data_IF_463682138968
#
_entry.id   IF_463682138968
#
_cell.length_a   1.000
_cell.length_b   1.000
_cell.length_c   1.000
_cell.angle_alpha   90.00
_cell.angle_beta   90.00
_cell.angle_gamma   90.00
#
_symmetry.space_group_name_H-M   'P 1'
#
loop_
_entity.id
_entity.type
_entity.pdbx_description
1 polymer ?
#
# COMPACT_ATOMS: atom_id res chain seq x y z
N UNK A 1 8.99 -2.22 -4.77
CA UNK A 1 8.64 -0.73 -4.66
C UNK A 1 8.85 -0.97 -2.34
N UNK A 2 9.45 0.55 -2.11
CA UNK A 2 10.00 0.58 -0.84
C UNK A 2 8.88 1.12 -0.37
N UNK A 3 8.49 1.50 0.97
CA UNK A 3 7.45 1.78 1.55
C UNK A 3 7.86 3.38 1.37
N UNK A 4 8.98 4.34 1.93
CA UNK A 4 9.15 5.57 1.62
C UNK A 4 8.69 6.27 0.20
N UNK A 5 8.96 5.43 -0.73
CA UNK A 5 8.24 5.42 -1.90
C UNK A 5 7.03 5.64 -2.14
N UNK A 6 6.48 4.80 -1.84
CA UNK A 6 4.80 4.82 -1.73
C UNK A 6 4.29 5.70 -0.81
N UNK A 7 5.09 5.74 -0.10
CA UNK A 7 4.64 6.94 1.26
C UNK A 7 5.16 8.40 0.29
N UNK A 8 5.73 8.61 -0.11
CA UNK A 8 6.01 9.66 -1.20
C UNK A 8 4.69 9.85 -2.15
N UNK A 9 4.82 9.04 -3.01
CA UNK A 9 3.61 8.70 -3.76
C UNK A 9 2.28 9.32 -3.65
N UNK A 10 2.14 8.77 -2.11
CA UNK A 10 0.66 8.73 -1.41
C UNK A 10 0.29 10.79 -0.69
N UNK A 11 1.69 11.04 -0.47
CA UNK A 11 1.71 12.75 -0.03
C UNK A 11 1.37 13.55 -1.25
N UNK A 12 1.55 13.04 -2.19
CA UNK A 12 1.09 13.81 -3.94
C UNK A 12 0.00 13.84 -4.38
N UNK A 13 -0.14 12.55 -3.47
CA UNK A 13 -1.45 12.18 -3.85
C UNK A 13 -1.84 11.72 -5.22
N UNK A 14 -0.68 10.82 -5.32
CA UNK A 14 0.00 10.18 -7.02
C UNK A 14 -1.09 8.50 -7.04
N UNK A 15 -1.81 8.33 -5.74
CA UNK A 15 -1.58 6.90 -5.38
C UNK A 15 -2.91 6.36 -6.22
N UNK A 16 -3.74 5.74 -7.00
CA UNK A 16 -4.83 5.45 -7.55
C UNK A 16 -5.53 4.51 -6.81
N UNK A 17 -4.60 3.05 -6.47
CA UNK A 17 -4.59 2.30 -5.62
C UNK A 17 -4.00 1.77 -5.23
N UNK A 18 -3.59 1.42 -4.33
CA UNK A 18 -2.73 0.67 -3.28
C UNK A 18 -3.24 -0.92 -2.55
N UNK A 19 -2.43 -1.97 -3.49
CA UNK A 19 -2.63 -3.06 -2.56
C UNK A 19 -1.57 -3.65 -1.89
N UNK A 20 -2.19 -4.20 -0.36
CA UNK A 20 -1.55 -3.89 0.61
C UNK A 20 -1.53 -5.37 1.35
N UNK A 21 -0.79 -6.02 1.82
CA UNK A 21 -0.94 -7.19 2.46
C UNK A 21 -1.28 -7.33 3.90
N UNK A 22 -2.49 -7.73 4.59
CA UNK A 22 -3.48 -7.21 5.37
C UNK A 22 -2.21 -7.47 6.67
N UNK A 23 -1.59 -7.85 6.69
CA UNK A 23 -0.54 -8.49 7.88
C UNK A 23 -0.10 -7.06 8.17
N UNK A 24 0.80 -6.46 7.25
CA UNK A 24 1.27 -5.00 7.18
C UNK A 24 0.69 -4.07 8.13
N UNK A 25 -0.43 -4.19 8.15
CA UNK A 25 -2.05 -2.90 8.86
C UNK A 25 -1.94 -3.84 10.43
N UNK A 26 -2.12 -5.16 10.74
CA UNK A 26 -2.35 -5.77 11.63
C UNK A 26 -0.64 -6.10 12.86
N UNK A 27 0.26 -5.86 12.29
CA UNK A 27 1.51 -5.54 12.69
C UNK A 27 1.15 -4.97 13.48
N UNK A 28 2.13 -4.24 14.96
CA UNK A 28 2.28 -3.67 15.70
C UNK A 28 3.56 -2.72 14.92
N UNK A 29 4.25 -3.71 14.10
CA UNK A 29 5.89 -2.99 14.30
C UNK A 29 5.58 -2.17 12.76
N UNK A 30 4.39 -2.70 11.80
CA UNK A 30 4.32 -1.88 10.85
C UNK A 30 2.77 -0.86 10.63
N UNK A 31 2.06 -1.27 11.46
CA UNK A 31 0.90 -0.43 11.50
C UNK A 31 0.87 1.03 11.58
N UNK A 32 1.68 1.91 12.29
CA UNK A 32 2.21 3.21 12.41
C UNK A 32 2.15 3.78 11.42
N UNK A 33 3.12 2.75 10.44
CA UNK A 33 3.58 3.61 9.32
C UNK A 33 2.79 3.06 7.99
N UNK A 34 2.29 2.05 7.88
CA UNK A 34 1.13 1.60 6.96
C UNK A 34 0.18 1.89 6.82
N UNK A 35 -0.15 2.48 8.16
CA UNK A 35 -1.92 3.11 8.67
C UNK A 35 -1.64 4.54 8.13
N UNK A 36 -0.66 5.15 8.36
CA UNK A 36 -0.88 6.40 7.77
C UNK A 36 -0.86 6.74 6.68
N UNK A 37 -0.01 5.69 5.49
CA UNK A 37 0.21 5.26 3.97
C UNK A 37 -1.07 5.83 3.92
N UNK A 38 -1.87 4.46 3.97
CA UNK A 38 -3.24 4.33 4.10
C UNK A 38 -4.40 5.08 4.07
N UNK A 39 -4.17 6.05 5.24
CA UNK A 39 -4.77 7.27 5.27
C UNK A 39 -4.43 8.57 4.50
N UNK A 40 -3.39 8.58 4.14
CA UNK A 40 -3.11 9.58 2.92
C UNK A 40 -3.77 9.25 1.63
N UNK A 41 -3.93 8.18 1.18
CA UNK A 41 -4.68 7.36 0.14
C UNK A 41 -5.68 7.54 0.06
N UNK A 42 -6.70 6.65 0.74
CA UNK A 42 -8.04 7.64 1.36
C UNK A 42 -8.30 8.94 0.94
N UNK A 43 -7.49 9.78 1.82
CA UNK A 43 -8.03 11.14 1.38
C UNK A 43 -8.09 11.98 0.34
N UNK A 44 -6.83 11.09 -0.12
CA UNK A 44 -6.72 11.74 -1.88
C UNK A 44 -7.36 10.97 -2.87
N UNK A 45 -8.41 10.38 -2.91
CA UNK A 45 -9.67 9.78 -3.38
C UNK A 45 -9.02 8.69 -4.14
N UNK A 46 -7.91 7.80 -3.32
CA UNK A 46 -7.12 6.50 -3.77
C UNK A 46 -8.23 5.49 -3.14
N UNK A 47 -7.69 4.16 -3.67
CA UNK A 47 -8.38 2.79 -3.41
C UNK A 47 -7.28 2.07 -2.26
N UNK A 48 -7.97 1.57 -1.41
CA UNK A 48 -7.08 0.32 -0.63
C UNK A 48 -7.49 -1.06 -0.70
N UNK A 49 -6.56 -1.37 -1.18
CA UNK A 49 -7.36 -3.11 -0.99
C UNK A 49 -6.02 -3.97 -0.58
N UNK A 50 -6.92 -4.62 0.49
CA UNK A 50 -5.94 -5.44 1.32
C UNK A 50 -6.37 -6.74 0.74
N UNK A 51 -5.08 -7.75 0.71
CA UNK A 51 -4.70 -9.28 0.55
C UNK A 51 -4.18 -9.63 1.24
N UNK A 52 -4.85 -11.30 1.11
CA UNK A 52 -4.11 -12.08 1.85
C UNK A 52 -3.53 -13.08 1.82
N UNK A 53 -2.42 -13.36 2.00
CA UNK A 53 -1.17 -13.86 1.74
C UNK A 53 -1.71 -15.66 1.54
N UNK A 54 -3.05 -16.07 2.32
CA UNK A 54 -3.14 -17.25 2.00
C UNK A 54 -4.10 -17.53 0.28
N UNK A 55 -4.29 -16.24 -0.44
CA UNK A 55 -4.58 -16.13 -2.09
C UNK A 55 -3.76 -15.74 -3.00
N UNK A 56 -3.81 -16.60 -4.31
CA UNK A 56 -2.63 -15.94 -5.63
C UNK A 56 -2.78 -14.58 -4.97
N UNK A 57 -3.27 -13.76 -5.09
CA UNK A 57 -2.77 -12.36 -5.09
C UNK A 57 -1.91 -12.28 -3.85
N UNK A 58 -2.55 -12.75 -2.92
CA UNK A 58 -1.37 -12.50 -1.62
C UNK A 58 0.16 -12.87 -1.58
N UNK A 59 0.66 -14.02 -2.10
CA UNK A 59 1.56 -14.59 -3.12
C UNK A 59 2.16 -14.13 -3.82
N UNK A 60 1.50 -12.98 -4.74
CA UNK A 60 2.25 -12.04 -5.87
C UNK A 60 2.90 -11.25 -4.98
N UNK A 61 2.03 -10.77 -3.94
CA UNK A 61 2.63 -9.79 -3.33
C UNK A 61 3.83 -9.69 -2.55
N UNK A 62 3.97 -10.93 -2.05
CA UNK A 62 5.15 -11.07 -1.71
C UNK A 62 6.82 -11.09 -2.19
N UNK A 63 6.27 -11.22 -3.79
CA UNK A 63 7.31 -10.98 -4.82
C UNK A 63 7.40 -9.46 -4.81
N UNK A 64 6.52 -8.67 -4.45
CA UNK A 64 6.83 -7.11 -4.12
C UNK A 64 6.99 -6.65 -3.11
N UNK A 65 7.16 -7.20 -2.16
CA UNK A 65 7.54 -6.79 -0.60
C UNK A 65 6.18 -6.80 0.16
N UNK A 66 5.15 -7.13 -0.10
CA UNK A 66 3.69 -7.37 0.21
C UNK A 66 3.10 -5.88 0.22
N UNK A 67 3.68 -5.02 -0.58
CA UNK A 67 2.76 -4.05 -1.02
C UNK A 67 3.18 -3.10 -2.64
N UNK A 68 2.04 -2.76 -3.19
CA UNK A 68 2.25 -2.29 -4.15
C UNK A 68 1.38 -1.15 -4.31
N UNK A 69 1.72 -0.05 -5.44
CA UNK A 69 0.54 1.05 -5.45
C UNK A 69 0.61 1.14 -6.75
N UNK A 70 -0.60 1.78 -7.38
CA UNK A 70 -0.99 1.92 -8.67
C UNK A 70 -0.80 3.53 -8.70
N UNK A 71 -0.11 4.01 -9.68
CA UNK A 71 0.00 5.22 -9.67
C UNK A 71 -1.10 5.67 -10.69
N UNK A 72 -1.37 7.27 -10.69
CA UNK A 72 -2.06 8.06 -11.62
C UNK A 72 -1.78 8.34 -12.29
N UNK A 73 0.03 8.65 -12.09
CA UNK A 73 0.59 8.96 -12.71
C UNK A 73 2.04 8.64 -12.71
N UNK A 74 2.59 9.43 -13.37
CA UNK A 74 4.20 8.71 -13.19
C UNK A 74 5.13 10.29 -13.02
N UNK A 75 5.88 10.35 -11.67
CA UNK A 75 6.81 11.26 -11.54
C UNK A 75 7.87 11.42 -12.26
#
# INVERSE_FOLDING_TARGET
MGIEEIRSCAEEGAVECLVIDASLIRDPSYKDRWGGIVRLVGENGGEVIQASVDHDAGQQLLGFGRAIALLRWRP
#
